data_IF_910614271510
#
_entry.id   IF_910614271510
#
_cell.length_a   1.000
_cell.length_b   1.000
_cell.length_c   1.000
_cell.angle_alpha   90.00
_cell.angle_beta   90.00
_cell.angle_gamma   90.00
#
_symmetry.space_group_name_H-M   'P 1'
#
loop_
_entity.id
_entity.type
_entity.pdbx_description
1 polymer ?
#
# COMPACT_ATOMS: atom_id res chain seq x y z
N UNK A 1 20.50 7.77 -7.95
CA UNK A 1 20.97 6.18 -7.15
C UNK A 1 21.17 5.29 -7.88
N UNK A 2 21.89 4.20 -7.75
CA UNK A 2 21.62 2.77 -7.84
C UNK A 2 20.77 2.08 -7.55
N UNK A 3 19.96 1.55 -8.36
CA UNK A 3 18.61 0.59 -8.17
C UNK A 3 19.25 -0.36 -6.94
N UNK A 4 18.36 -0.05 -5.86
CA UNK A 4 18.17 -1.20 -5.00
C UNK A 4 17.56 -2.80 -6.01
N UNK A 5 18.79 -3.59 -5.94
CA UNK A 5 17.90 -5.11 -6.76
C UNK A 5 17.92 -6.11 -5.41
N UNK A 6 16.64 -6.40 -5.16
CA UNK A 6 16.39 -8.40 -4.05
C UNK A 6 17.14 -9.38 -5.09
N UNK A 7 17.37 -10.04 -4.06
CA UNK A 7 18.67 -11.29 -4.45
C UNK A 7 18.06 -11.99 -5.53
N UNK A 8 16.30 -12.34 -5.74
CA UNK A 8 15.76 -12.73 -7.13
C UNK A 8 15.91 -11.77 -8.29
N UNK A 9 16.46 -10.46 -8.65
CA UNK A 9 16.63 -9.41 -9.63
C UNK A 9 17.93 -9.52 -9.63
N UNK A 10 19.07 -10.11 -9.09
CA UNK A 10 20.27 -10.40 -9.69
C UNK A 10 20.56 -10.10 -10.98
N UNK A 11 19.58 -11.22 -11.73
CA UNK A 11 19.96 -11.83 -13.36
C UNK A 11 19.41 -10.42 -14.14
N UNK A 12 18.61 -9.34 -13.43
CA UNK A 12 18.23 -8.15 -14.48
C UNK A 12 19.51 -7.34 -13.51
N UNK A 13 20.34 -6.92 -13.08
CA UNK A 13 21.07 -6.28 -12.00
C UNK A 13 22.22 -6.20 -12.98
N UNK A 14 22.70 -7.83 -13.44
CA UNK A 14 23.73 -7.82 -14.17
C UNK A 14 23.41 -7.50 -15.64
N UNK A 15 22.40 -7.56 -16.17
CA UNK A 15 22.32 -6.90 -17.50
C UNK A 15 22.02 -5.35 -17.68
N UNK A 16 21.56 -5.01 -16.67
CA UNK A 16 21.61 -3.33 -16.75
C UNK A 16 23.07 -2.68 -16.33
N UNK A 17 24.00 -3.63 -15.44
CA UNK A 17 25.10 -3.04 -15.37
C UNK A 17 26.20 -3.40 -16.54
N UNK A 18 25.73 -4.21 -17.84
CA UNK A 18 26.04 -4.21 -19.10
C UNK A 18 26.24 -3.73 -19.83
N UNK A 19 24.51 -3.10 -20.19
CA UNK A 19 24.46 -2.29 -20.69
C UNK A 19 24.71 -0.38 -20.18
N UNK A 20 25.63 -0.41 -18.72
CA UNK A 20 25.46 1.11 -18.45
C UNK A 20 26.98 0.51 -18.89
N UNK A 21 27.78 -0.22 -18.77
CA UNK A 21 29.30 -0.30 -18.97
C UNK A 21 29.18 0.07 -20.88
N UNK A 22 28.71 -0.81 -21.66
CA UNK A 22 28.38 -0.50 -23.11
C UNK A 22 28.24 1.02 -23.22
N UNK A 23 27.27 1.62 -22.60
CA UNK A 23 27.08 3.09 -22.74
C UNK A 23 28.44 4.08 -22.50
N UNK A 24 29.26 3.48 -21.17
CA UNK A 24 30.31 4.45 -21.33
C UNK A 24 31.36 3.83 -21.80
N UNK A 25 31.74 2.74 -22.49
CA UNK A 25 32.66 2.37 -23.18
C UNK A 25 32.60 3.13 -25.06
N UNK A 26 31.09 3.31 -24.96
CA UNK A 26 30.84 3.79 -26.53
C UNK A 26 31.01 4.99 -27.04
N UNK A 27 32.07 5.96 -26.77
CA UNK A 27 32.44 7.10 -27.45
C UNK A 27 33.60 6.51 -28.32
N UNK A 28 33.71 5.83 -29.14
CA UNK A 28 34.60 5.31 -30.15
C UNK A 28 33.92 4.25 -31.36
N UNK A 29 32.80 3.98 -31.38
CA UNK A 29 31.99 3.32 -32.66
C UNK A 29 30.83 2.94 -32.37
N UNK A 30 29.77 4.22 -32.51
CA UNK A 30 28.56 4.34 -32.13
C UNK A 30 27.39 3.32 -32.81
N UNK A 31 27.41 2.97 -34.03
CA UNK A 31 26.65 2.36 -34.67
C UNK A 31 26.46 0.60 -34.12
N UNK A 32 27.80 -0.11 -33.81
CA UNK A 32 27.45 -1.33 -33.45
C UNK A 32 27.24 -1.65 -32.05
N UNK A 33 27.47 -0.36 -31.45
CA UNK A 33 27.01 -0.40 -29.87
C UNK A 33 25.77 -0.26 -29.28
N UNK A 34 24.51 0.54 -30.07
CA UNK A 34 23.89 1.34 -30.33
C UNK A 34 22.64 -0.50 -30.58
N UNK A 35 23.12 -1.05 -31.43
CA UNK A 35 22.23 -2.66 -31.50
C UNK A 35 22.67 -3.54 -30.33
N UNK A 36 23.78 -3.37 -29.89
CA UNK A 36 24.05 -4.66 -29.47
C UNK A 36 23.67 -4.29 -27.60
N UNK A 37 23.63 -3.01 -27.50
CA UNK A 37 22.51 -2.24 -26.06
C UNK A 37 21.06 -2.72 -26.63
N UNK A 38 20.59 -2.35 -27.52
CA UNK A 38 19.28 -2.65 -27.95
C UNK A 38 18.47 -3.87 -27.56
N UNK A 39 20.01 -5.14 -27.90
CA UNK A 39 19.45 -6.82 -27.79
C UNK A 39 19.39 -7.00 -26.16
N UNK A 40 20.67 -6.37 -25.72
CA UNK A 40 20.46 -6.40 -23.94
C UNK A 40 19.25 -5.98 -23.48
N UNK A 41 18.78 -4.89 -24.15
CA UNK A 41 17.68 -3.91 -23.34
C UNK A 41 16.28 -5.52 -23.36
N UNK A 42 16.06 -5.86 -24.65
CA UNK A 42 15.10 -6.99 -24.88
C UNK A 42 15.20 -7.90 -24.27
N UNK A 43 16.15 -8.64 -23.81
CA UNK A 43 16.64 -9.88 -23.47
C UNK A 43 16.57 -9.51 -21.67
N UNK A 44 16.88 -8.11 -21.10
CA UNK A 44 16.88 -7.74 -19.87
C UNK A 44 14.82 -7.56 -19.75
N UNK A 45 14.62 -7.09 -20.60
CA UNK A 45 12.80 -6.99 -20.69
C UNK A 45 12.40 -8.50 -20.60
N UNK A 46 12.96 -8.97 -21.19
CA UNK A 46 12.22 -10.68 -21.37
C UNK A 46 12.62 -11.27 -20.31
N UNK A 47 13.87 -11.40 -19.66
CA UNK A 47 14.16 -11.95 -18.22
C UNK A 47 13.60 -11.37 -17.26
N UNK A 48 12.59 -9.82 -17.06
CA UNK A 48 12.01 -8.99 -16.23
C UNK A 48 10.67 -9.85 -16.12
N UNK A 49 9.93 -10.07 -17.58
CA UNK A 49 8.94 -10.61 -17.53
C UNK A 49 8.72 -12.25 -16.73
N UNK A 50 9.69 -12.80 -17.02
CA UNK A 50 10.10 -13.98 -17.24
C UNK A 50 10.15 -14.63 -15.53
N UNK A 51 10.62 -13.67 -14.56
CA UNK A 51 11.32 -13.24 -13.12
C UNK A 51 9.64 -13.22 -12.46
N UNK A 52 8.93 -11.93 -12.65
CA UNK A 52 7.31 -11.20 -12.14
C UNK A 52 6.39 -12.51 -12.72
N UNK A 53 6.79 -13.20 -13.73
CA UNK A 53 5.35 -14.23 -13.75
C UNK A 53 5.27 -15.22 -12.70
N UNK A 54 6.16 -15.24 -12.62
CA UNK A 54 6.64 -16.53 -11.37
C UNK A 54 6.94 -16.29 -9.80
N UNK A 55 6.59 -15.28 -9.39
CA UNK A 55 6.85 -14.48 -8.27
C UNK A 55 6.37 -15.57 -6.70
N UNK A 56 7.62 -15.94 -6.13
CA UNK A 56 6.89 -16.53 -4.91
C UNK A 56 5.84 -15.33 -3.98
N UNK A 57 5.02 -16.17 -3.07
CA UNK A 57 4.65 -14.57 -2.01
C UNK A 57 5.81 -14.15 -1.41
N UNK A 58 6.90 -15.14 -0.87
CA UNK A 58 8.12 -14.33 0.24
C UNK A 58 8.38 -13.34 -1.31
N UNK A 59 8.96 -13.23 -2.23
CA UNK A 59 9.23 -12.51 -2.80
C UNK A 59 8.71 -11.40 -3.09
N UNK A 60 6.95 -11.56 -3.31
CA UNK A 60 6.40 -10.88 -3.36
C UNK A 60 6.45 -9.50 -1.95
N UNK A 61 6.17 -10.26 -0.56
CA UNK A 61 6.20 -9.70 0.45
C UNK A 61 7.25 -8.56 0.18
N UNK A 62 8.90 -9.16 -0.11
CA UNK A 62 10.07 -8.42 -0.49
C UNK A 62 9.90 -7.08 -1.41
N UNK A 63 9.18 -7.25 -2.35
CA UNK A 63 8.61 -6.33 -3.13
C UNK A 63 7.68 -5.58 -2.64
N UNK A 64 7.07 -5.88 -1.99
CA UNK A 64 6.18 -4.77 -0.87
C UNK A 64 6.73 -3.73 -0.22
N UNK A 65 8.45 -4.37 0.44
CA UNK A 65 9.02 -3.64 1.11
C UNK A 65 10.16 -3.18 1.00
N UNK A 66 10.25 -3.33 -0.94
CA UNK A 66 11.16 -2.85 -1.59
C UNK A 66 11.93 -1.09 -0.97
N UNK A 67 13.10 -0.82 -0.77
CA UNK A 67 13.21 0.49 -0.13
C UNK A 67 13.25 1.82 -1.23
N UNK A 68 13.23 1.22 -2.77
CA UNK A 68 12.68 2.51 -3.14
C UNK A 68 11.13 2.43 -3.80
N UNK A 69 10.23 1.63 -3.13
CA UNK A 69 8.81 1.29 -3.21
C UNK A 69 7.94 2.47 -3.01
N UNK A 70 7.43 3.35 -3.90
CA UNK A 70 6.83 4.76 -3.37
C UNK A 70 5.93 4.41 -2.39
N UNK A 71 6.41 5.51 -1.52
CA UNK A 71 5.27 5.21 -0.17
C UNK A 71 3.90 6.30 -0.37
N UNK A 72 3.12 6.78 0.76
CA UNK A 72 2.26 7.77 0.87
C UNK A 72 2.38 8.76 0.01
N UNK A 73 3.15 9.49 0.62
CA UNK A 73 4.34 11.11 0.40
C UNK A 73 4.38 10.96 -1.18
N UNK A 74 5.15 10.33 -1.89
CA UNK A 74 5.51 10.50 -3.21
C UNK A 74 4.31 9.90 -3.93
N UNK A 75 2.76 9.43 -3.62
CA UNK A 75 1.91 9.58 -4.80
C UNK A 75 1.22 10.35 -4.44
N UNK A 76 1.30 11.25 -3.41
CA UNK A 76 0.95 12.65 -3.02
C UNK A 76 0.49 13.53 -4.48
N UNK A 77 2.10 13.94 -5.06
CA UNK A 77 2.11 15.22 -5.93
C UNK A 77 1.53 14.72 -7.44
N UNK A 78 1.66 13.18 -7.43
CA UNK A 78 1.74 12.65 -8.40
C UNK A 78 -0.17 11.94 -9.33
N UNK A 79 -1.22 12.32 -7.81
CA UNK A 79 -2.28 11.25 -7.63
C UNK A 79 -3.13 12.61 -7.83
N UNK A 80 -2.83 13.17 -6.70
CA UNK A 80 -3.68 14.45 -6.65
C UNK A 80 -3.55 15.51 -7.10
N UNK A 81 -4.22 16.38 -7.76
CA UNK A 81 -4.47 17.88 -8.28
C UNK A 81 -3.70 19.09 -6.76
N UNK A 82 -4.60 18.72 -5.51
CA UNK A 82 -4.04 19.67 -4.43
C UNK A 82 -3.92 18.72 -3.48
N UNK A 83 -3.03 18.99 -2.15
CA UNK A 83 -3.33 18.43 -0.93
C UNK A 83 -3.06 19.58 0.17
N UNK A 84 -4.01 19.69 1.06
CA UNK A 84 -3.54 20.75 2.47
C UNK A 84 -3.49 19.29 3.40
N UNK A 85 -2.70 19.68 4.14
CA UNK A 85 -2.13 18.65 5.24
C UNK A 85 -2.96 19.29 6.65
N UNK A 86 -3.97 18.48 7.27
CA UNK A 86 -4.64 18.44 8.66
C UNK A 86 -3.85 17.47 9.80
N UNK A 87 -2.95 18.18 10.62
CA UNK A 87 -2.20 17.49 11.49
C UNK A 87 -3.32 17.61 12.98
N UNK A 88 -2.43 16.60 13.57
CA UNK A 88 -3.06 16.51 14.93
C UNK A 88 -4.23 15.63 15.02
N UNK A 89 -4.36 15.38 16.64
CA UNK A 89 -5.40 14.81 16.97
C UNK A 89 -6.30 15.61 17.86
N UNK A 90 -6.31 16.51 18.07
CA UNK A 90 -6.73 17.60 18.73
C UNK A 90 -7.17 16.60 20.42
N UNK A 91 -6.37 16.40 20.87
CA UNK A 91 -6.32 15.36 21.88
C UNK A 91 -5.31 15.60 22.81
N UNK A 92 -3.95 14.99 21.92
CA UNK A 92 -3.12 14.85 22.40
C UNK A 92 -1.77 15.46 21.74
N UNK A 93 -1.42 14.73 20.44
CA UNK A 93 -0.32 15.21 19.75
C UNK A 93 -0.90 14.98 18.22
N UNK A 94 0.15 16.01 17.33
CA UNK A 94 0.68 14.69 16.00
C UNK A 94 0.91 13.27 15.94
N UNK A 95 0.68 12.76 15.11
CA UNK A 95 1.85 11.35 14.58
C UNK A 95 2.21 11.79 13.40
N UNK A 96 3.50 11.66 13.07
CA UNK A 96 3.42 11.57 11.22
C UNK A 96 3.25 10.26 10.65
N UNK A 97 3.32 9.20 11.32
CA UNK A 97 2.95 8.05 10.97
C UNK A 97 1.69 7.90 10.18
N UNK A 98 0.40 9.25 10.13
CA UNK A 98 -0.37 8.97 9.62
C UNK A 98 -0.30 10.50 8.54
N UNK A 99 -0.08 10.12 7.58
CA UNK A 99 -0.38 11.92 6.89
C UNK A 99 -2.40 11.98 6.49
N UNK A 100 -3.13 12.87 6.15
CA UNK A 100 -3.92 13.52 5.97
C UNK A 100 -4.38 14.33 6.30
N UNK A 101 -5.44 14.87 5.28
CA UNK A 101 -5.84 16.02 4.91
C UNK A 101 -7.44 16.44 3.92
N UNK A 102 -7.25 17.62 3.55
CA UNK A 102 -8.10 17.78 2.21
C UNK A 102 -7.20 17.85 1.14
N UNK A 103 -7.70 17.10 -0.02
CA UNK A 103 -7.24 16.68 -1.37
C UNK A 103 -8.30 17.22 -2.38
N UNK A 104 -7.56 16.75 -3.65
CA UNK A 104 -8.67 16.80 -5.13
C UNK A 104 -7.83 16.13 -6.46
N UNK A 105 -8.58 15.15 -6.59
CA UNK A 105 -8.54 14.29 -7.55
C UNK A 105 -9.42 14.49 -8.67
N UNK A 106 -8.44 14.67 -10.07
CA UNK A 106 -9.58 15.23 -11.24
C UNK A 106 -10.44 16.10 -10.98
N UNK A 107 -10.44 17.14 -9.94
CA UNK A 107 -11.17 18.15 -9.64
C UNK A 107 -11.97 18.06 -8.76
N UNK A 108 -12.20 16.62 -7.91
CA UNK A 108 -13.44 16.30 -6.91
C UNK A 108 -12.30 16.49 -5.88
N UNK A 109 -13.09 17.21 -4.87
CA UNK A 109 -12.89 17.16 -3.54
C UNK A 109 -13.47 15.92 -2.71
N UNK A 110 -12.13 15.24 -2.16
CA UNK A 110 -12.01 14.15 -1.30
C UNK A 110 -11.06 14.32 0.24
N UNK A 111 -11.56 13.90 1.27
CA UNK A 111 -10.72 13.63 2.23
C UNK A 111 -9.85 12.35 1.93
N UNK A 112 -8.20 12.65 2.25
CA UNK A 112 -7.25 11.87 1.90
C UNK A 112 -6.83 10.83 3.69
N UNK A 113 -6.33 10.24 3.65
CA UNK A 113 -5.69 9.37 5.01
C UNK A 113 -4.96 8.52 4.28
N UNK A 114 -3.49 8.74 4.84
CA UNK A 114 -2.42 7.38 4.12
C UNK A 114 -1.45 7.39 5.69
N UNK A 115 -0.96 5.78 5.56
CA UNK A 115 0.49 5.67 6.39
C UNK A 115 1.61 5.88 5.84
N UNK A 116 2.49 6.51 6.35
CA UNK A 116 3.95 6.64 5.85
C UNK A 116 5.12 6.26 6.63
N UNK A 117 6.28 5.34 6.14
CA UNK A 117 7.39 4.77 6.57
C UNK A 117 8.31 5.88 6.74
N UNK A 118 8.58 7.02 5.50
CA UNK A 118 9.74 7.25 5.33
C UNK A 118 10.33 6.88 5.22
N UNK A 119 12.06 7.43 4.17
CA UNK A 119 12.69 7.09 3.31
C UNK A 119 13.83 6.85 3.77
N UNK A 120 14.27 8.21 4.92
CA UNK A 120 15.68 7.53 5.60
C UNK A 120 15.54 7.53 6.78
N UNK A 121 16.85 7.41 7.83
CA UNK A 121 16.78 6.88 9.32
C UNK A 121 16.21 8.29 10.13
N UNK A 122 16.60 9.23 9.93
CA UNK A 122 15.65 10.00 10.74
C UNK A 122 14.20 10.38 10.41
N UNK A 123 13.73 10.17 9.06
CA UNK A 123 12.09 10.10 9.02
C UNK A 123 11.56 8.52 8.68
N UNK A 124 11.97 7.87 9.21
CA UNK A 124 11.77 6.55 9.50
C UNK A 124 11.47 6.29 11.33
N UNK A 125 12.37 7.11 12.08
CA UNK A 125 12.44 7.09 12.95
C UNK A 125 11.20 7.68 13.72
N UNK A 126 10.88 9.61 12.89
CA UNK A 126 10.17 10.13 13.36
C UNK A 126 8.60 9.64 13.48
N UNK A 127 8.68 8.90 12.05
CA UNK A 127 7.39 8.08 11.35
C UNK A 127 7.09 6.69 12.08
N UNK A 128 8.11 6.66 13.19
CA UNK A 128 7.74 5.10 13.78
C UNK A 128 7.88 3.95 12.89
N UNK A 129 8.93 3.99 11.93
CA UNK A 129 8.44 2.97 10.87
C UNK A 129 7.04 3.24 10.28
N UNK A 130 6.48 3.39 9.74
CA UNK A 130 4.89 3.62 9.45
C UNK A 130 4.10 2.76 10.38
N UNK A 131 4.58 2.42 11.78
CA UNK A 131 3.39 2.61 12.91
C UNK A 131 2.70 3.17 13.75
N UNK A 132 1.62 3.71 13.19
CA UNK A 132 0.80 4.98 14.11
C UNK A 132 0.86 4.54 15.21
N UNK A 133 0.56 5.83 16.24
CA UNK A 133 0.53 5.71 17.89
C UNK A 133 -0.87 5.87 17.75
N UNK A 134 -2.04 6.00 18.98
CA UNK A 134 -2.99 6.21 19.16
C UNK A 134 -3.23 7.67 18.56
N UNK A 135 -2.03 8.45 18.52
CA UNK A 135 -2.70 9.57 18.16
C UNK A 135 -3.11 9.97 16.88
N UNK A 136 -2.30 9.10 15.69
CA UNK A 136 -2.59 8.93 14.73
C UNK A 136 -3.42 8.46 14.46
N UNK A 137 -4.30 7.41 14.88
CA UNK A 137 -5.30 6.97 14.67
C UNK A 137 -6.94 8.04 14.75
N UNK A 138 -6.26 8.57 16.34
CA UNK A 138 -7.35 9.64 16.55
C UNK A 138 -7.65 11.11 15.36
N UNK A 139 -5.95 11.30 14.67
CA UNK A 139 -6.02 12.34 13.89
C UNK A 139 -7.34 12.20 12.50
N UNK A 140 -6.88 10.14 12.46
CA UNK A 140 -7.66 9.75 11.18
C UNK A 140 -9.44 9.52 11.48
N UNK A 141 -9.88 9.32 12.95
CA UNK A 141 -10.65 9.54 13.04
C UNK A 141 -11.27 11.04 12.92
N UNK A 142 -10.30 12.34 13.16
CA UNK A 142 -11.49 13.14 13.35
C UNK A 142 -11.25 13.28 11.78
N UNK A 143 -10.54 13.02 11.09
CA UNK A 143 -10.47 13.26 9.17
C UNK A 143 -11.66 12.56 9.06
N UNK A 144 -12.12 11.01 9.45
CA UNK A 144 -13.41 10.44 8.84
C UNK A 144 -14.41 11.24 9.40
N UNK A 145 -14.73 11.79 10.28
CA UNK A 145 -15.76 12.72 10.97
C UNK A 145 -16.07 14.09 10.10
N UNK A 146 -14.96 14.99 9.78
CA UNK A 146 -14.52 15.93 8.82
C UNK A 146 -15.78 15.63 7.52
N UNK A 147 -15.04 14.51 7.24
CA UNK A 147 -14.99 13.91 5.78
C UNK A 147 -16.76 13.46 5.71
N UNK A 148 -17.88 13.40 6.66
CA UNK A 148 -19.06 12.96 7.17
C UNK A 148 -19.64 14.21 6.92
N UNK A 149 -19.12 15.48 7.81
CA UNK A 149 -19.79 16.26 8.00
C UNK A 149 -19.69 17.30 6.72
N UNK A 150 -18.78 17.26 5.60
CA UNK A 150 -19.09 17.91 4.37
C UNK A 150 -19.46 16.81 3.22
N UNK A 151 -19.39 15.90 3.39
CA UNK A 151 -20.21 15.08 2.22
C UNK A 151 -18.89 14.79 1.47
N UNK A 152 -17.46 14.36 1.81
CA UNK A 152 -16.34 14.35 0.75
C UNK A 152 -16.53 12.87 0.93
N UNK A 153 -16.24 12.15 0.08
CA UNK A 153 -15.19 10.89 -0.18
C UNK A 153 -14.04 10.36 0.51
N UNK A 154 -13.75 9.25 1.24
CA UNK A 154 -12.94 9.06 1.55
C UNK A 154 -12.10 8.19 1.00
N UNK A 155 -10.39 8.68 0.56
CA UNK A 155 -9.22 7.66 0.06
C UNK A 155 -8.40 7.24 1.32
N UNK A 156 -8.21 6.08 1.36
CA UNK A 156 -6.70 5.65 2.31
C UNK A 156 -5.95 4.98 1.31
N UNK A 157 -4.84 5.30 1.88
CA UNK A 157 -3.80 4.58 1.68
C UNK A 157 -2.83 3.71 2.89
N UNK A 158 -2.76 2.61 2.44
CA UNK A 158 -2.31 1.61 4.16
C UNK A 158 -0.95 1.05 3.22
N UNK A 159 0.12 1.48 4.45
CA UNK A 159 1.52 0.84 4.19
C UNK A 159 2.33 0.68 5.40
N UNK A 160 1.71 -0.27 6.20
CA UNK A 160 2.48 -0.70 7.91
C UNK A 160 2.46 -1.72 7.92
N UNK A 161 3.56 -2.05 8.77
CA UNK A 161 3.76 -3.17 9.02
C UNK A 161 2.89 -3.52 10.02
N UNK A 162 2.16 -2.87 11.00
CA UNK A 162 0.91 -2.94 12.30
C UNK A 162 1.34 -1.27 12.86
N UNK A 163 0.12 -1.68 13.91
CA UNK A 163 0.33 -0.29 15.06
C UNK A 163 1.50 -0.06 16.04
N UNK A 164 1.68 0.60 16.44
CA UNK A 164 3.09 0.82 17.46
C UNK A 164 2.78 0.13 18.12
N UNK A 165 4.07 -0.93 18.90
CA UNK A 165 3.32 -1.79 20.24
C UNK A 165 4.31 -0.94 21.18
N UNK A 166 4.90 0.25 21.22
CA UNK A 166 4.99 0.53 22.56
C UNK A 166 4.40 0.83 23.94
N UNK A 167 5.06 0.93 24.50
CA UNK A 167 4.54 1.45 26.71
C UNK A 167 3.38 2.46 26.17
N UNK A 168 3.96 3.45 25.63
CA UNK A 168 3.69 4.90 25.51
C UNK A 168 2.44 4.60 24.55
N UNK A 169 2.40 4.02 24.01
CA UNK A 169 0.91 4.00 22.93
C UNK A 169 -0.67 3.17 23.64
N UNK A 170 0.21 1.99 24.89
CA UNK A 170 -0.47 1.48 25.70
C UNK A 170 -1.33 2.37 26.54
N UNK A 171 -0.46 2.88 27.05
CA UNK A 171 -0.91 3.97 28.22
C UNK A 171 -2.27 5.10 27.68
N UNK A 172 -1.63 5.43 26.13
CA UNK A 172 -3.12 6.40 25.58
C UNK A 172 -3.85 5.83 24.39
N UNK A 173 -4.26 4.51 25.10
CA UNK A 173 -5.22 3.97 24.42
C UNK A 173 -4.81 3.43 22.74
N UNK A 174 -3.87 2.63 22.18
CA UNK A 174 -3.70 1.78 21.36
C UNK A 174 -4.84 1.09 20.79
N UNK A 175 -5.72 -0.03 21.50
CA UNK A 175 -6.18 -0.76 21.38
C UNK A 175 -7.60 -0.06 21.21
N UNK A 176 -7.95 0.95 21.78
CA UNK A 176 -9.49 1.79 21.98
C UNK A 176 -9.40 2.86 20.25
N UNK A 177 -8.29 3.38 20.20
CA UNK A 177 -8.13 4.02 19.17
C UNK A 177 -8.01 3.48 17.69
N UNK A 178 -7.56 2.12 17.80
CA UNK A 178 -8.19 1.02 16.14
C UNK A 178 -9.33 0.92 16.78
N UNK A 179 -9.85 0.77 18.18
CA UNK A 179 -11.41 -0.13 17.87
C UNK A 179 -12.60 1.04 17.33
N UNK A 180 -12.11 2.51 17.95
CA UNK A 180 -12.92 3.53 17.42
C UNK A 180 -12.79 3.96 16.14
N UNK A 181 -11.52 3.85 15.62
CA UNK A 181 -11.32 3.72 14.07
C UNK A 181 -12.49 2.82 13.04
N UNK A 182 -12.18 1.43 13.21
CA UNK A 182 -13.51 0.48 12.73
C UNK A 182 -14.64 1.22 13.19
N UNK A 183 -15.34 0.97 14.23
CA UNK A 183 -16.74 1.43 14.41
C UNK A 183 -17.09 3.40 13.65
N UNK A 184 -16.14 4.19 13.61
CA UNK A 184 -16.28 5.08 13.17
C UNK A 184 -16.19 4.86 11.08
N UNK A 185 -15.20 4.24 10.89
CA UNK A 185 -15.34 3.78 9.05
C UNK A 185 -16.59 3.11 8.91
N UNK A 186 -17.02 1.91 9.86
CA UNK A 186 -18.26 0.86 9.39
C UNK A 186 -19.55 1.93 9.20
N UNK A 187 -19.78 2.95 10.44
CA UNK A 187 -21.28 3.97 10.04
C UNK A 187 -21.13 4.93 8.93
N UNK A 188 -19.78 5.13 8.32
CA UNK A 188 -19.64 6.34 7.75
C UNK A 188 -20.50 6.48 6.23
N UNK A 189 -21.04 7.72 6.25
CA UNK A 189 -22.27 7.74 5.32
C UNK A 189 -21.70 8.70 4.25
N UNK A 190 -20.35 8.62 4.05
CA UNK A 190 -19.36 8.86 2.51
C UNK A 190 -18.91 7.87 1.69
N UNK A 191 -18.64 7.61 0.83
CA UNK A 191 -17.75 7.00 0.28
C UNK A 191 -16.54 6.39 0.53
N UNK A 192 -16.07 5.59 0.87
CA UNK A 192 -14.75 5.03 1.52
C UNK A 192 -13.96 4.17 0.40
N UNK A 193 -13.01 4.04 0.35
CA UNK A 193 -12.23 3.81 -1.02
C UNK A 193 -10.87 3.26 -0.21
N UNK A 194 -10.85 2.10 -0.16
CA UNK A 194 -9.32 1.93 0.62
C UNK A 194 -7.87 1.47 0.07
N UNK A 195 -6.74 1.60 0.02
CA UNK A 195 -6.05 1.22 -1.04
C UNK A 195 -4.41 0.68 -0.43
N UNK A 196 -4.35 -0.61 -0.21
CA UNK A 196 -2.79 -1.12 0.21
C UNK A 196 -1.81 -1.29 -1.06
N UNK A 197 -0.69 -0.11 -0.72
CA UNK A 197 0.24 0.21 -2.04
C UNK A 197 0.98 -0.27 -1.48
N UNK A 198 1.72 -0.99 -0.27
CA UNK A 198 2.67 -1.88 0.16
C UNK A 198 2.39 -2.96 1.20
N UNK A 199 2.61 -2.36 2.26
CA UNK A 199 2.05 -3.71 3.43
C UNK A 199 0.84 -3.19 4.05
N UNK A 200 -0.02 -4.18 4.59
CA UNK A 200 -1.03 -3.97 5.00
C UNK A 200 -1.23 -5.22 6.60
N UNK A 201 -0.90 -4.35 7.34
CA UNK A 201 -0.58 -4.93 8.53
C UNK A 201 -1.40 -5.11 9.46
N UNK A 202 -2.06 -6.15 10.44
CA UNK A 202 -2.51 -6.21 11.64
C UNK A 202 -3.55 -5.33 11.77
N UNK A 203 -4.22 -5.24 12.60
CA UNK A 203 -4.82 -3.60 13.65
C UNK A 203 -4.69 -2.54 12.82
N UNK A 204 -3.30 -2.28 12.85
CA UNK A 204 -3.17 -0.66 11.87
C UNK A 204 -3.13 -0.56 10.80
N UNK A 205 -3.04 -1.86 10.31
CA UNK A 205 -3.69 -1.10 8.52
C UNK A 205 -5.23 -1.10 9.01
N UNK A 206 -5.80 -1.92 9.09
CA UNK A 206 -7.32 -2.12 9.85
C UNK A 206 -7.95 -0.92 10.05
N UNK A 207 -7.66 0.10 11.12
CA UNK A 207 -7.71 1.38 11.30
C UNK A 207 -8.51 1.81 10.37
N UNK A 208 -7.58 1.90 9.19
CA UNK A 208 -7.88 2.90 7.90
C UNK A 208 -8.05 2.07 6.47
N UNK A 209 -8.73 0.59 6.99
CA UNK A 209 -9.04 -0.30 6.02
C UNK A 209 -10.44 -0.56 5.97
N UNK A 210 -11.62 -0.50 6.65
CA UNK A 210 -12.38 -0.67 6.24
C UNK A 210 -13.86 0.68 5.50
N UNK A 211 -13.54 -0.22 4.34
CA UNK A 211 -14.16 0.98 3.32
C UNK A 211 -15.54 -0.11 2.50
N UNK A 212 -15.79 0.94 1.46
CA UNK A 212 -16.67 0.07 0.36
C UNK A 212 -15.95 -0.35 -0.64
N UNK A 213 -14.61 -0.30 -0.71
CA UNK A 213 -14.14 -0.59 -1.68
C UNK A 213 -12.56 -1.14 -0.75
N UNK A 214 -12.03 -2.16 -1.82
CA UNK A 214 -10.78 -2.46 -0.76
C UNK A 214 -9.68 -2.72 -2.16
N UNK A 215 -8.96 -1.93 -2.64
CA UNK A 215 -8.05 -1.96 -3.62
C UNK A 215 -6.63 -2.57 -3.09
N UNK A 216 -5.95 -3.08 -3.86
CA UNK A 216 -4.59 -3.33 -3.68
C UNK A 216 -3.45 -3.44 -4.81
N UNK A 217 -2.55 -3.35 -4.65
CA UNK A 217 -1.42 -2.81 -6.02
C UNK A 217 -1.14 -4.73 -5.69
N UNK A 218 -0.30 -4.90 -7.02
CA UNK A 218 -0.18 -6.12 -7.58
C UNK A 218 0.77 -6.75 -6.56
N UNK A 219 1.88 -6.09 -6.34
CA UNK A 219 2.99 -6.73 -5.88
C UNK A 219 3.05 -6.36 -4.19
N UNK A 220 1.65 -5.81 -3.64
CA UNK A 220 1.43 -5.30 -1.90
C UNK A 220 1.40 -6.62 -1.45
N UNK A 221 1.14 -6.57 0.08
CA UNK A 221 0.44 -7.50 1.00
C UNK A 221 -0.29 -7.20 1.76
N UNK A 222 -1.26 -8.05 2.39
CA UNK A 222 -2.16 -7.65 3.68
C UNK A 222 -2.27 -8.72 4.30
N UNK A 223 -2.15 -8.85 5.52
CA UNK A 223 -1.99 -9.52 6.17
C UNK A 223 -2.45 -9.12 7.91
N UNK A 224 -2.61 -10.41 8.93
CA UNK A 224 -2.71 -9.87 10.31
C UNK A 224 -1.86 -10.24 11.04
N UNK A 225 -0.32 -10.56 10.51
CA UNK A 225 0.81 -10.84 10.85
C UNK A 225 1.94 -11.20 10.22
N UNK A 226 3.05 -10.34 9.73
CA UNK A 226 3.84 -10.90 9.02
C UNK A 226 4.70 -11.98 9.11
N UNK A 227 4.89 -12.49 8.02
CA UNK A 227 5.72 -14.28 7.61
C UNK A 227 6.68 -14.22 8.61
N UNK A 228 7.66 -13.16 9.14
CA UNK A 228 8.81 -13.37 9.92
C UNK A 228 7.67 -13.98 11.44
N UNK A 229 6.75 -12.88 12.03
CA UNK A 229 6.51 -13.27 13.02
C UNK A 229 5.57 -13.70 13.25
N UNK A 230 4.89 -14.78 12.22
CA UNK A 230 3.73 -15.87 12.35
C UNK A 230 4.94 -17.34 12.12
N UNK A 231 5.65 -17.36 11.35
CA UNK A 231 7.18 -17.90 11.56
C UNK A 231 7.37 -18.62 13.24
N UNK A 232 8.15 -17.30 13.81
CA UNK A 232 8.17 -17.65 15.30
C UNK A 232 7.34 -18.01 15.84
N UNK A 233 5.96 -17.56 15.68
CA UNK A 233 4.82 -18.09 16.86
C UNK A 233 5.30 -19.45 16.44
N UNK A 234 4.26 -20.02 15.41
CA UNK A 234 4.14 -21.35 14.82
C UNK A 234 5.41 -22.31 15.15
N UNK A 235 6.39 -22.33 14.40
CA UNK A 235 7.48 -22.95 14.53
C UNK A 235 8.76 -22.19 14.86
N UNK A 236 8.68 -21.73 16.02
CA UNK A 236 9.56 -21.20 16.71
C UNK A 236 11.51 -20.93 16.35
N UNK A 237 10.86 -20.46 15.00
CA UNK A 237 12.32 -19.99 13.88
C UNK A 237 11.87 -18.55 12.73
N UNK A 238 11.76 -18.12 12.92
CA UNK A 238 11.93 -16.66 11.85
C UNK A 238 12.23 -17.28 9.94
N UNK A 239 13.69 -18.05 10.28
CA UNK A 239 13.94 -18.81 8.79
C UNK A 239 12.75 -19.25 7.77
N UNK A 240 11.96 -19.79 8.66
CA UNK A 240 10.44 -20.38 7.96
C UNK A 240 10.04 -19.33 7.43
N UNK A 241 9.84 -18.03 7.36
CA UNK A 241 9.06 -16.65 6.82
C UNK A 241 8.57 -16.92 5.66
N UNK A 242 9.40 -17.84 4.43
CA UNK A 242 8.73 -18.13 3.41
C UNK A 242 7.90 -19.41 3.20
N UNK A 243 7.43 -20.18 4.24
CA UNK A 243 6.79 -20.96 4.49
C UNK A 243 5.49 -20.56 4.86
N UNK A 244 5.76 -19.47 5.78
CA UNK A 244 4.25 -18.37 6.41
C UNK A 244 4.01 -17.71 5.54
N UNK A 245 5.06 -17.02 4.32
CA UNK A 245 4.24 -16.26 3.22
C UNK A 245 3.07 -16.98 2.51
N UNK A 246 3.33 -18.42 2.09
CA UNK A 246 3.15 -19.23 1.51
C UNK A 246 1.66 -19.44 2.01
N UNK A 247 1.39 -19.86 3.02
CA UNK A 247 0.05 -20.52 4.24
C UNK A 247 -1.02 -19.23 3.95
N UNK A 248 -0.22 -18.14 4.41
CA UNK A 248 -1.21 -17.10 5.38
C UNK A 248 -1.81 -16.43 3.51
N UNK A 249 -1.46 -16.74 2.48
CA UNK A 249 -2.47 -16.55 1.50
C UNK A 249 -2.43 -14.87 1.29
N UNK A 250 -1.00 -14.23 1.25
CA UNK A 250 -0.90 -12.67 1.85
C UNK A 250 -0.87 -11.65 0.76
N UNK A 251 -0.91 -12.42 -0.63
CA UNK A 251 -1.11 -11.89 -2.06
C UNK A 251 -2.60 -11.38 -2.59
N UNK A 252 -1.74 -10.42 -3.40
CA UNK A 252 -3.23 -9.59 -3.57
C UNK A 252 -4.22 -10.60 -4.54
N UNK A 253 -3.58 -11.36 -5.63
CA UNK A 253 -4.05 -11.99 -6.34
C UNK A 253 -4.90 -13.33 -5.38
N UNK A 254 -4.64 -13.68 -4.56
CA UNK A 254 -5.18 -14.94 -3.71
C UNK A 254 -6.54 -14.12 -2.14
N UNK A 255 -5.89 -12.84 -1.91
CA UNK A 255 -6.86 -12.41 -1.85
C UNK A 255 -8.18 -11.88 -2.15
N UNK A 256 -7.92 -11.64 -3.12
CA UNK A 256 -9.14 -11.21 -4.62
C UNK A 256 -9.67 -12.47 -4.79
N UNK A 257 -9.19 -13.64 -4.91
CA UNK A 257 -10.01 -14.88 -5.02
C UNK A 257 -10.45 -15.17 -3.62
N UNK A 258 -10.03 -14.86 -2.77
CA UNK A 258 -11.24 -14.99 -1.60
C UNK A 258 -12.25 -13.85 -1.08
N UNK A 259 -12.30 -13.03 -2.22
CA UNK A 259 -13.19 -11.98 -2.08
C UNK A 259 -13.17 -11.06 -0.89
N UNK A 260 -11.67 -10.85 -0.15
CA UNK A 260 -10.93 -10.14 0.47
C UNK A 260 -10.53 -8.27 0.21
N UNK A 261 -10.56 -8.33 -1.19
CA UNK A 261 -10.14 -7.46 -2.03
C UNK A 261 -11.13 -7.27 -2.85
N UNK A 262 -11.31 -6.21 -3.43
CA UNK A 262 -12.08 -6.29 -4.55
C UNK A 262 -11.82 -5.68 -6.14
N UNK A 263 -10.26 -5.42 -6.23
CA UNK A 263 -9.68 -4.87 -7.14
C UNK A 263 -8.11 -5.32 -7.14
N UNK A 264 -7.32 -5.50 -7.88
CA UNK A 264 -5.87 -5.42 -7.72
C UNK A 264 -5.54 -4.14 -9.16
N UNK A 265 -4.78 -3.67 -8.44
CA UNK A 265 -4.31 -3.01 -9.43
C UNK A 265 -2.60 -2.82 -10.22
N UNK A 266 -2.42 -3.49 -11.76
CA UNK A 266 -1.41 -4.11 -11.89
C UNK A 266 -0.65 -3.02 -12.06
N UNK A 267 0.98 -3.26 -11.64
CA UNK A 267 1.98 -2.89 -11.22
C UNK A 267 3.00 -2.37 -12.64
N UNK A 268 3.82 -1.50 -13.37
CA UNK A 268 4.80 -1.40 -14.14
C UNK A 268 5.43 -2.52 -13.99
N UNK A 269 5.80 -3.43 -15.24
CA UNK A 269 6.96 -4.42 -15.33
C UNK A 269 8.16 -4.06 -14.14
N UNK A 270 8.40 -5.15 -13.40
CA UNK A 270 9.80 -4.69 -12.33
C UNK A 270 9.21 -4.20 -11.23
N UNK A 271 7.79 -3.81 -10.79
CA UNK A 271 7.22 -3.15 -9.28
C UNK A 271 6.97 -1.74 -9.86
N UNK A 272 6.44 -1.33 -8.76
CA UNK A 272 6.04 0.14 -8.47
C UNK A 272 6.84 0.85 -8.77
N UNK A 273 8.24 0.61 -8.09
CA UNK A 273 9.67 1.47 -8.19
C UNK A 273 10.47 1.84 -9.31
N UNK A 274 9.93 0.88 -10.47
CA UNK A 274 11.01 1.02 -11.74
C UNK A 274 9.93 2.01 -12.54
N UNK A 275 8.98 2.25 -12.37
CA UNK A 275 8.30 3.35 -13.41
C UNK A 275 6.94 4.55 -12.16
N UNK A 276 7.46 4.97 -10.72
CA UNK A 276 6.33 5.51 -9.94
C UNK A 276 5.33 6.30 -10.17
N UNK A 277 5.64 6.93 -11.77
CA UNK A 277 4.84 7.77 -12.01
C UNK A 277 3.70 6.99 -12.76
N UNK A 278 4.10 5.81 -13.99
CA UNK A 278 3.22 5.24 -14.67
C UNK A 278 2.51 4.17 -13.59
N UNK A 279 2.85 3.87 -12.42
CA UNK A 279 1.91 3.49 -11.16
C UNK A 279 1.12 4.14 -10.97
N UNK A 280 1.38 5.57 -10.33
CA UNK A 280 0.84 6.61 -10.18
C UNK A 280 -0.69 6.93 -11.10
N UNK A 281 -0.17 7.17 -11.93
CA UNK A 281 -1.14 7.33 -13.14
C UNK A 281 -2.20 6.21 -13.16
N UNK A 282 -1.81 5.16 -13.37
CA UNK A 282 -3.24 3.40 -13.13
C UNK A 282 -3.36 3.88 -12.14
N UNK A 283 -2.96 4.10 -10.72
CA UNK A 283 -3.71 4.19 -9.33
C UNK A 283 -4.75 5.73 -9.70
N UNK A 284 -4.34 6.82 -10.24
CA UNK A 284 -5.35 7.89 -10.31
C UNK A 284 -6.76 7.52 -10.66
N UNK A 285 -6.72 6.67 -12.02
CA UNK A 285 -7.56 6.43 -12.98
C UNK A 285 -8.36 5.71 -12.13
N UNK A 286 -7.91 4.52 -11.63
CA UNK A 286 -8.38 3.61 -10.95
C UNK A 286 -9.45 3.78 -9.80
N UNK A 287 -9.26 5.23 -8.90
CA UNK A 287 -9.67 5.81 -8.04
C UNK A 287 -10.88 6.39 -8.14
N UNK A 288 -10.75 7.29 -9.31
CA UNK A 288 -11.98 7.62 -10.33
C UNK A 288 -12.57 6.86 -10.58
N UNK A 289 -12.46 5.89 -11.05
CA UNK A 289 -13.38 5.00 -11.91
C UNK A 289 -14.08 4.30 -10.78
N UNK A 290 -13.24 3.92 -9.28
CA UNK A 290 -14.11 3.73 -8.15
C UNK A 290 -14.78 4.83 -7.42
N UNK A 291 -14.47 6.14 -7.75
CA UNK A 291 -15.42 6.93 -7.27
C UNK A 291 -16.86 7.22 -7.86
N UNK A 292 -16.66 6.83 -9.15
CA UNK A 292 -17.35 6.95 -10.06
C UNK A 292 -18.63 6.11 -9.76
N UNK A 293 -18.17 4.88 -9.72
CA UNK A 293 -19.35 3.68 -9.35
C UNK A 293 -19.55 3.44 -8.16
N UNK A 294 -19.02 4.38 -6.96
CA UNK A 294 -19.69 4.64 -5.54
C UNK A 294 -20.63 5.69 -5.55
N UNK A 295 -20.84 7.02 -6.30
CA UNK A 295 -21.61 7.99 -6.38
C UNK A 295 -23.08 7.81 -6.96
N UNK A 296 -23.00 6.65 -8.27
CA UNK A 296 -24.35 5.44 -8.13
C UNK A 296 -25.28 5.28 -7.03
N UNK A 297 -24.55 5.12 -6.10
CA UNK A 297 -25.00 4.21 -4.49
C UNK A 297 -25.63 5.44 -3.69
N UNK A 298 -26.96 5.36 -3.42
CA UNK A 298 -27.81 6.21 -2.48
C UNK A 298 -27.08 5.99 -1.16
N UNK A 299 -26.81 7.24 -0.70
CA UNK A 299 -26.00 7.28 0.74
C UNK A 299 -26.57 6.80 2.02
N UNK A 300 -28.15 6.59 2.17
CA UNK A 300 -28.24 5.66 2.72
C UNK A 300 -28.28 4.18 2.49
N UNK A 301 -28.02 3.67 1.65
CA UNK A 301 -27.26 1.98 1.02
C UNK A 301 -26.14 1.86 1.38
N UNK A 302 -25.45 3.07 1.34
CA UNK A 302 -23.52 2.76 1.41
C UNK A 302 -23.30 1.86 2.69
N UNK A 303 -24.02 2.18 4.00
CA UNK A 303 -23.62 1.83 5.01
C UNK A 303 -24.01 0.23 5.15
N UNK A 304 -24.87 -0.37 5.22
CA UNK A 304 -25.67 -1.58 4.85
C UNK A 304 -25.03 -1.93 3.66
N UNK A 305 -25.00 -1.63 2.99
CA UNK A 305 -24.09 -2.35 1.52
C UNK A 305 -22.43 -2.86 1.97
N UNK A 306 -21.72 -1.90 3.03
CA UNK A 306 -20.14 -1.96 3.67
C UNK A 306 -20.30 -3.29 4.89
N UNK A 307 -21.58 -2.95 5.20
CA UNK A 307 -21.99 -4.29 6.35
C UNK A 307 -22.30 -5.28 5.80
N UNK A 308 -22.85 -5.55 4.85
CA UNK A 308 -23.34 -6.58 4.42
C UNK A 308 -21.53 -7.49 3.48
N UNK A 309 -20.71 -6.72 2.97
CA UNK A 309 -19.78 -7.05 2.43
C UNK A 309 -19.13 -7.69 3.71
N UNK A 310 -18.79 -6.49 5.07
CA UNK A 310 -17.84 -7.42 5.83
C UNK A 310 -18.07 -8.35 6.63
N UNK A 311 -19.59 -8.98 6.53
CA UNK A 311 -20.45 -10.10 7.08
C UNK A 311 -20.05 -10.70 6.35
N UNK A 312 -19.80 -10.69 5.07
CA UNK A 312 -19.71 -11.90 4.05
C UNK A 312 -18.22 -12.51 3.87
N UNK A 313 -17.77 -11.55 4.80
CA UNK A 313 -16.11 -12.46 4.76
C UNK A 313 -16.19 -14.06 5.77
N UNK A 314 -14.88 -14.88 4.69
CA UNK A 314 -15.43 -15.49 5.30
C UNK A 314 -16.34 -17.11 5.56
N UNK A 315 -16.85 -16.72 4.45
CA UNK A 315 -18.78 -17.58 4.80
C UNK A 315 -18.18 -18.91 3.78
N UNK A 316 -18.86 -19.54 3.86
CA UNK A 316 -18.37 -21.13 3.77
C UNK A 316 -19.81 -21.84 3.47
N UNK A 317 -19.61 -22.56 2.70
CA UNK A 317 -20.83 -23.48 2.59
C UNK A 317 -21.46 -24.61 3.63
N UNK A 318 -22.08 -24.54 4.34
CA UNK A 318 -22.29 -25.77 5.35
C UNK A 318 -22.81 -26.59 4.51
N UNK A 319 -22.45 -28.03 4.65
CA UNK A 319 -22.69 -29.09 3.38
C UNK A 319 -23.57 -29.88 4.43
#
# INVERSE_FOLDING_TARGET
MNPAFLDFEQPIAELEAKIQELRFAGQGNAMNIEEEIGKLKDKCRAKTQAIFANLSPWQIAQLARHPQRPHTVDYLPLVFDEFHELKGDRHYADDPAIVGGLARIGGRPVMFIGQEKGRDTKEKVRRNFGMPRPEGYRKAQRLLQMAERFGLPVLTFIDTMGAYPGVGAEERGQSEAIAKSLEIMSELRVPIICTVIGEGGSGGALAIGVGDRTLMLEYAIYSVISPEGCASILWKSAERAREAADALGITSARLLQLGLVDHVIDEPLGGAHRDPAGMAAKLKETLLRQLDGLDRVEAGSLVEARYRRLRGYGSHKVE
#
